data_IF_254201581847
#
_entry.id   IF_254201581847
#
_cell.length_a   1.000
_cell.length_b   1.000
_cell.length_c   1.000
_cell.angle_alpha   90.00
_cell.angle_beta   90.00
_cell.angle_gamma   90.00
#
_symmetry.space_group_name_H-M   'P 1'
#
loop_
_entity.id
_entity.type
_entity.pdbx_description
1 polymer ?
#
# COMPACT_ATOMS: atom_id res chain seq x y z
N UNK A 1 -9.31 -22.28 -11.83
CA UNK A 1 -10.08 -21.46 -10.34
C UNK A 1 -11.36 -21.09 -9.96
N UNK A 2 -11.85 -21.23 -8.73
CA UNK A 2 -12.82 -20.31 -8.79
C UNK A 2 -13.26 -19.40 -9.14
N UNK A 3 -14.39 -18.66 -9.59
CA UNK A 3 -14.97 -17.61 -9.46
C UNK A 3 -15.09 -16.86 -8.15
N UNK A 4 -15.46 -17.33 -6.98
CA UNK A 4 -15.68 -16.92 -5.53
C UNK A 4 -13.92 -17.02 -5.19
N UNK A 5 -13.35 -17.61 -5.47
CA UNK A 5 -11.47 -18.03 -4.79
C UNK A 5 -10.66 -16.78 -5.50
N UNK A 6 -11.20 -16.03 -6.51
CA UNK A 6 -10.66 -14.99 -7.63
C UNK A 6 -11.17 -14.07 -6.50
N UNK A 7 -12.35 -13.53 -6.11
CA UNK A 7 -12.81 -12.31 -5.47
C UNK A 7 -12.57 -12.51 -4.34
N UNK A 8 -12.42 -13.34 -3.45
CA UNK A 8 -11.96 -13.81 -1.93
C UNK A 8 -10.29 -12.97 -2.17
N UNK A 9 -9.33 -13.74 -3.41
CA UNK A 9 -8.28 -13.23 -3.33
C UNK A 9 -8.26 -11.52 -3.39
N UNK A 10 -8.91 -11.39 -4.77
CA UNK A 10 -8.26 -9.92 -4.64
C UNK A 10 -9.08 -8.86 -3.64
N UNK A 11 -9.99 -9.59 -2.94
CA UNK A 11 -10.90 -8.60 -1.75
C UNK A 11 -9.45 -9.01 -0.95
N UNK A 12 -8.83 -9.83 -0.47
CA UNK A 12 -7.51 -10.11 0.35
C UNK A 12 -6.71 -8.68 0.22
N UNK A 13 -6.38 -8.72 -1.33
CA UNK A 13 -5.53 -8.05 -1.58
C UNK A 13 -6.11 -6.30 -1.44
N UNK A 14 -7.05 -6.19 -1.93
CA UNK A 14 -7.41 -4.31 -1.14
C UNK A 14 -7.22 -4.27 0.18
N UNK A 15 -7.57 -5.18 1.17
CA UNK A 15 -7.37 -5.08 2.41
C UNK A 15 -6.15 -4.66 2.57
N UNK A 16 -4.98 -5.87 2.40
CA UNK A 16 -3.57 -5.54 2.68
C UNK A 16 -3.32 -4.17 2.25
N UNK A 17 -3.87 -3.52 1.04
CA UNK A 17 -3.25 -1.98 0.49
C UNK A 17 -3.85 -0.88 1.79
N UNK A 18 -5.09 -1.85 2.15
CA UNK A 18 -5.57 -0.40 3.08
C UNK A 18 -5.21 -0.33 4.72
N UNK A 19 -4.79 -1.64 5.09
CA UNK A 19 -4.08 -1.63 6.02
C UNK A 19 -2.35 -0.80 6.28
N UNK A 20 -1.97 -0.84 4.91
CA UNK A 20 -0.44 0.13 4.56
C UNK A 20 -1.23 1.29 4.78
N UNK A 21 -2.33 1.62 4.20
CA UNK A 21 -2.40 2.88 4.45
C UNK A 21 -3.13 3.61 5.31
N UNK A 22 -3.42 2.39 6.73
CA UNK A 22 -4.00 2.81 7.64
C UNK A 22 -2.69 3.43 8.60
N UNK A 23 -1.65 2.30 8.89
CA UNK A 23 -0.73 2.70 9.44
C UNK A 23 0.37 4.01 9.20
N UNK A 24 0.51 3.87 7.08
CA UNK A 24 0.57 5.14 6.96
C UNK A 24 0.98 6.14 7.22
N UNK A 25 -0.97 6.52 7.14
CA UNK A 25 -1.95 7.71 8.00
C UNK A 25 -1.48 7.77 9.59
N UNK A 26 -0.97 6.90 10.00
CA UNK A 26 -0.76 7.23 11.73
C UNK A 26 0.83 7.67 11.43
N UNK A 27 1.76 7.15 10.93
CA UNK A 27 3.05 7.41 10.59
C UNK A 27 2.85 9.32 10.60
N UNK A 28 2.17 9.75 9.06
CA UNK A 28 2.14 10.76 9.19
C UNK A 28 1.40 11.96 10.00
N UNK A 29 0.44 11.66 10.57
CA UNK A 29 -0.23 12.64 11.69
C UNK A 29 0.75 12.75 12.86
N UNK A 30 1.92 11.51 13.37
CA UNK A 30 2.92 11.85 13.69
C UNK A 30 3.91 12.65 13.79
N UNK A 31 4.35 12.58 12.48
CA UNK A 31 5.22 13.43 11.28
C UNK A 31 4.36 15.08 11.81
N UNK A 32 3.48 15.28 11.15
CA UNK A 32 2.27 16.55 11.31
C UNK A 32 2.54 16.82 13.59
N UNK A 33 2.47 16.13 14.23
CA UNK A 33 2.69 16.28 15.31
C UNK A 33 3.63 17.13 16.05
N UNK A 34 4.56 16.41 15.66
CA UNK A 34 6.26 17.19 15.56
C UNK A 34 6.98 18.09 15.19
N UNK A 35 6.37 18.52 14.03
CA UNK A 35 6.48 20.12 13.12
C UNK A 35 6.07 21.12 13.90
N UNK A 36 4.70 20.38 14.25
CA UNK A 36 4.31 21.63 15.29
C UNK A 36 4.63 21.95 16.44
N UNK A 37 5.52 21.30 17.11
CA UNK A 37 6.11 21.34 18.48
C UNK A 37 7.95 20.96 18.67
N UNK A 38 8.21 20.87 17.63
CA UNK A 38 9.98 20.14 17.50
C UNK A 38 10.49 21.19 16.51
N UNK A 39 11.48 22.11 16.45
CA UNK A 39 12.11 22.30 15.03
C UNK A 39 13.27 22.66 15.56
N UNK A 40 14.55 21.81 15.73
CA UNK A 40 15.59 21.63 15.30
C UNK A 40 16.14 21.68 13.63
N UNK A 41 16.97 22.81 13.19
CA UNK A 41 17.07 22.79 11.27
C UNK A 41 17.33 21.41 10.91
N UNK A 42 17.86 20.21 11.72
CA UNK A 42 18.31 19.15 11.15
C UNK A 42 17.00 17.85 11.26
N UNK A 43 15.67 18.46 11.68
CA UNK A 43 14.75 17.93 11.95
C UNK A 43 13.73 17.99 10.49
N UNK A 44 13.88 19.33 10.02
CA UNK A 44 13.02 19.73 9.03
C UNK A 44 13.49 19.13 6.96
N UNK A 45 15.14 18.74 7.57
CA UNK A 45 15.13 17.83 6.30
C UNK A 45 14.74 16.58 6.03
N UNK A 46 14.67 15.96 7.58
CA UNK A 46 14.56 14.45 7.36
C UNK A 46 13.03 14.41 6.99
N UNK A 47 11.95 15.78 7.85
CA UNK A 47 10.38 15.50 7.53
C UNK A 47 10.24 15.37 6.12
N UNK A 48 10.94 16.30 5.40
CA UNK A 48 10.83 16.43 3.98
C UNK A 48 10.89 15.34 3.60
N UNK A 49 12.08 14.55 3.68
CA UNK A 49 12.25 13.33 2.83
C UNK A 49 11.26 12.56 3.28
N UNK A 50 11.00 12.22 4.69
CA UNK A 50 9.43 11.36 4.91
C UNK A 50 8.18 11.76 4.23
N UNK A 51 7.83 13.04 4.24
CA UNK A 51 6.65 13.35 3.06
C UNK A 51 6.36 13.38 1.93
N UNK A 52 7.95 13.16 0.99
CA UNK A 52 8.24 13.07 -0.37
C UNK A 52 8.05 11.40 -0.20
N UNK A 53 8.44 10.65 0.62
CA UNK A 53 8.27 8.57 0.68
C UNK A 53 6.96 8.91 1.09
N UNK A 54 6.13 9.28 2.05
CA UNK A 54 5.04 9.23 2.10
C UNK A 54 3.89 9.21 1.01
N UNK A 55 3.59 10.37 -0.31
CA UNK A 55 3.33 11.08 -1.13
C UNK A 55 3.56 10.11 -2.46
N UNK A 56 5.15 9.31 -2.09
CA UNK A 56 5.06 8.31 -3.28
C UNK A 56 4.70 6.73 -3.16
N UNK A 57 4.50 6.22 -1.94
CA UNK A 57 3.78 5.46 -1.17
C UNK A 57 2.19 5.69 -1.50
N UNK A 58 1.65 6.78 -1.48
CA UNK A 58 -0.19 6.91 -1.68
C UNK A 58 0.06 6.84 -3.10
N UNK A 59 0.29 7.29 -3.92
CA UNK A 59 0.66 7.30 -5.34
C UNK A 59 0.46 5.47 -5.49
N UNK A 60 1.74 4.81 -5.50
CA UNK A 60 2.08 3.59 -5.20
C UNK A 60 0.66 2.53 -5.18
N UNK A 61 -0.21 2.68 -3.68
CA UNK A 61 -0.92 2.29 -3.78
C UNK A 61 -2.39 2.18 -4.32
N UNK A 62 -2.31 4.00 -4.62
CA UNK A 62 -3.66 4.33 -5.72
C UNK A 62 -3.34 3.47 -6.99
N UNK A 63 -2.35 3.39 -7.20
CA UNK A 63 -2.74 2.87 -8.73
C UNK A 63 -2.70 1.22 -8.66
N UNK A 64 -2.24 0.75 -7.47
CA UNK A 64 -2.59 -1.06 -7.31
C UNK A 64 -3.75 -1.03 -7.43
N UNK A 65 -3.92 -0.46 -6.23
CA UNK A 65 -6.05 -0.17 -6.02
C UNK A 65 -6.66 -0.12 -7.54
N UNK A 66 -6.38 0.80 -7.98
CA UNK A 66 -7.62 0.63 -9.67
C UNK A 66 -7.47 -0.10 -10.48
N UNK A 67 -5.77 -0.80 -10.58
CA UNK A 67 -5.65 -1.88 -10.95
C UNK A 67 -6.71 -2.76 -10.60
N UNK A 68 -6.42 -3.59 -9.06
CA UNK A 68 -7.09 -4.48 -8.79
C UNK A 68 -8.59 -3.98 -8.59
N UNK A 69 -9.27 -3.05 -8.33
CA UNK A 69 -10.87 -2.72 -8.68
C UNK A 69 -11.04 -2.82 -10.32
N UNK A 70 -10.48 -2.86 -11.08
CA UNK A 70 -10.96 -2.51 -12.04
C UNK A 70 -10.79 -3.98 -12.75
N UNK A 71 -9.61 -5.11 -12.57
CA UNK A 71 -9.81 -6.15 -12.63
C UNK A 71 -11.10 -7.04 -11.82
N UNK A 72 -11.21 -6.43 -11.02
CA UNK A 72 -12.56 -6.72 -10.45
C UNK A 72 -13.65 -6.64 -10.84
N UNK A 73 -14.01 -5.20 -11.40
CA UNK A 73 -14.96 -4.69 -11.94
C UNK A 73 -15.22 -6.21 -13.64
N UNK A 74 -14.27 -6.33 -14.09
CA UNK A 74 -13.79 -7.09 -15.45
C UNK A 74 -14.51 -8.32 -15.21
N UNK A 75 -14.47 -8.86 -14.00
CA UNK A 75 -14.77 -9.99 -13.60
C UNK A 75 -16.09 -10.15 -13.09
N UNK A 76 -16.78 -9.50 -12.66
CA UNK A 76 -17.79 -9.83 -12.52
C UNK A 76 -18.86 -8.93 -14.07
N UNK A 77 -18.31 -8.46 -14.83
CA UNK A 77 -19.68 -8.17 -15.68
C UNK A 77 -19.41 -9.72 -17.00
N UNK A 78 -18.26 -10.52 -16.56
CA UNK A 78 -18.10 -11.53 -17.48
C UNK A 78 -18.97 -12.49 -17.03
N UNK A 79 -19.95 -12.99 -17.69
CA UNK A 79 -20.99 -14.25 -17.63
C UNK A 79 -19.98 -15.36 -17.41
N UNK A 80 -19.25 -16.11 -18.20
CA UNK A 80 -19.07 -17.19 -18.37
C UNK A 80 -17.53 -17.66 -17.58
N UNK A 81 -17.24 -18.85 -16.76
CA UNK A 81 -16.19 -19.13 -16.20
C UNK A 81 -15.09 -19.66 -17.55
N UNK A 82 -15.47 -19.89 -18.29
CA UNK A 82 -14.24 -20.19 -19.59
C UNK A 82 -13.57 -19.34 -20.24
N UNK A 83 -14.05 -17.76 -19.80
CA UNK A 83 -13.21 -16.48 -20.02
C UNK A 83 -12.23 -16.65 -19.04
N UNK A 84 -12.48 -17.47 -17.18
CA UNK A 84 -11.22 -16.83 -16.73
C UNK A 84 -10.51 -18.04 -16.50
N UNK A 85 -10.72 -18.78 -16.90
CA UNK A 85 -9.16 -20.13 -17.46
C UNK A 85 -8.56 -19.74 -18.35
N UNK A 86 -8.68 -18.25 -19.13
CA UNK A 86 -7.69 -17.41 -20.25
C UNK A 86 -6.68 -17.33 -18.92
N UNK A 87 -5.55 -17.99 -19.12
CA UNK A 87 -4.02 -17.94 -18.31
C UNK A 87 -3.95 -15.80 -17.89
N UNK A 88 -4.32 -15.21 -18.79
CA UNK A 88 -4.09 -14.01 -18.68
C UNK A 88 -5.07 -13.29 -17.28
N UNK A 89 -5.65 -13.83 -16.92
CA UNK A 89 -6.38 -13.32 -15.68
C UNK A 89 -5.75 -13.50 -14.22
N UNK A 90 -5.56 -14.85 -14.38
CA UNK A 90 -4.45 -16.14 -13.34
C UNK A 90 -3.19 -14.80 -13.50
N UNK A 91 -2.22 -15.03 -14.61
CA UNK A 91 -1.02 -14.12 -14.52
C UNK A 91 -1.23 -12.63 -14.10
N UNK A 92 -2.61 -11.77 -14.21
CA UNK A 92 -2.61 -10.29 -13.42
C UNK A 92 -2.74 -10.81 -11.96
N UNK A 93 -3.41 -11.62 -11.53
CA UNK A 93 -3.62 -11.76 -10.21
C UNK A 93 -2.54 -12.30 -9.51
N UNK A 94 -1.38 -13.10 -9.94
CA UNK A 94 -0.45 -13.36 -9.46
C UNK A 94 0.46 -12.20 -9.58
N UNK A 95 1.06 -11.16 -10.41
CA UNK A 95 1.88 -10.24 -10.76
C UNK A 95 1.25 -9.04 -9.63
N UNK A 96 -0.32 -8.72 -8.96
CA UNK A 96 -0.64 -7.78 -8.25
C UNK A 96 -0.19 -8.59 -6.22
N UNK A 97 -0.38 -9.66 -6.47
CA UNK A 97 0.09 -10.47 -5.22
C UNK A 97 1.83 -9.90 -5.22
N UNK A 98 2.83 -10.43 -6.32
CA UNK A 98 3.92 -9.91 -6.10
C UNK A 98 3.72 -8.51 -5.79
N UNK A 99 3.40 -7.77 -6.50
CA UNK A 99 3.64 -6.12 -6.39
C UNK A 99 3.12 -6.09 -5.05
N UNK A 100 1.93 -6.35 -4.27
CA UNK A 100 1.55 -6.23 -2.48
C UNK A 100 2.36 -6.78 -1.72
N UNK A 101 2.88 -7.77 -1.91
CA UNK A 101 4.05 -8.65 -1.02
C UNK A 101 5.24 -7.51 -0.90
N UNK A 102 5.64 -7.09 -2.20
CA UNK A 102 6.94 -5.99 -2.34
C UNK A 102 6.54 -4.95 -1.60
N UNK A 103 5.21 -4.36 -1.99
CA UNK A 103 5.09 -2.99 -0.81
C UNK A 103 5.16 -2.84 0.41
N UNK A 104 4.31 -4.04 0.99
CA UNK A 104 4.21 -4.69 2.56
C UNK A 104 5.59 -4.81 3.04
N UNK A 105 6.46 -5.54 1.89
CA UNK A 105 7.65 -5.53 2.81
C UNK A 105 8.41 -4.22 2.99
N UNK A 106 8.52 -3.55 2.01
CA UNK A 106 8.74 -2.55 1.79
C UNK A 106 8.60 -1.24 2.89
N UNK A 107 6.90 -1.29 3.02
CA UNK A 107 6.56 -0.93 3.79
C UNK A 107 7.18 -1.08 5.66
N UNK A 108 6.81 -2.14 5.97
CA UNK A 108 7.42 -3.10 7.03
C UNK A 108 8.99 -1.75 7.79
N UNK A 109 9.77 -2.55 6.64
CA UNK A 109 11.34 -2.04 6.74
C UNK A 109 11.22 -0.83 7.28
N UNK A 110 10.64 -0.06 6.13
CA UNK A 110 9.89 1.86 6.41
C UNK A 110 9.43 2.52 7.75
N UNK A 111 8.67 2.10 8.01
CA UNK A 111 7.40 2.29 9.01
C UNK A 111 8.86 1.90 10.49
N UNK A 112 9.57 0.45 10.29
CA UNK A 112 10.38 0.69 11.50
C UNK A 112 11.41 0.97 11.59
N UNK A 113 12.54 2.14 10.92
CA UNK A 113 13.47 2.70 10.59
C UNK A 113 12.55 4.29 11.13
N UNK A 114 11.80 4.31 10.60
CA UNK A 114 10.42 5.89 10.57
C UNK A 114 10.02 5.64 11.76
N UNK A 115 10.15 4.63 12.76
CA UNK A 115 9.88 4.96 14.23
C UNK A 115 10.63 4.84 15.16
N UNK A 116 12.02 4.15 14.74
CA UNK A 116 13.18 4.34 15.49
C UNK A 116 13.92 6.08 15.70
N UNK A 117 13.93 6.61 14.80
CA UNK A 117 14.06 7.96 13.82
C UNK A 117 12.98 8.74 15.07
N UNK A 118 11.94 8.69 14.81
CA UNK A 118 10.88 9.90 16.06
C UNK A 118 11.74 9.47 17.33
N UNK A 119 11.54 8.17 17.63
CA UNK A 119 11.82 8.03 19.15
C UNK A 119 13.38 8.48 19.62
N UNK A 120 14.25 8.78 18.63
CA UNK A 120 15.86 9.36 18.86
C UNK A 120 15.48 11.30 18.96
N UNK A 121 14.08 11.55 18.17
CA UNK A 121 13.95 12.95 18.15
C UNK A 121 13.40 13.52 19.53
N UNK A 122 12.32 12.74 20.23
CA UNK A 122 11.73 12.88 21.33
C UNK A 122 12.66 12.71 22.43
N UNK A 123 13.80 12.14 22.37
CA UNK A 123 14.37 11.46 23.26
C UNK A 123 15.32 12.27 23.76
#
# INVERSE_FOLDING_TARGET
>A
MNKDIIYKDLDSLLNTLNLIQEEQTVIKRKLSGLLDHVVPNHFIDWAEEIHQQILNREVALQLLRKDIIALKKTIVQKKSIIYFVNNQYVKLIIKYKEQIAYLENEFKLWAKVTAEKFDTIVA
#
